data_IF_168746897400
#
_entry.id   IF_168746897400
#
_cell.length_a   1.000
_cell.length_b   1.000
_cell.length_c   1.000
_cell.angle_alpha   90.00
_cell.angle_beta   90.00
_cell.angle_gamma   90.00
#
_symmetry.space_group_name_H-M   'P 1'
#
loop_
_entity.id
_entity.type
_entity.pdbx_description
1 polymer ?
#
# COMPACT_ATOMS: atom_id res chain seq x y z
N UNK A 1 -8.64 -20.91 32.13
CA UNK A 1 -8.50 -20.60 32.94
C UNK A 1 -7.74 -20.08 32.53
N UNK A 2 -8.15 -20.26 32.08
CA UNK A 2 -7.53 -20.28 31.90
C UNK A 2 -7.34 -20.35 31.83
N UNK A 3 -7.82 -19.99 31.59
CA UNK A 3 -7.26 -20.29 31.38
C UNK A 3 -7.11 -19.94 31.19
N UNK A 4 -7.37 -20.33 30.45
CA UNK A 4 -7.13 -20.37 30.62
C UNK A 4 -6.90 -20.12 30.01
N UNK A 5 -7.67 -20.69 29.66
CA UNK A 5 -7.49 -20.58 29.39
C UNK A 5 -7.13 -20.22 28.99
N UNK A 6 -7.18 -20.88 28.69
CA UNK A 6 -6.99 -20.51 28.24
C UNK A 6 -7.22 -20.84 27.64
N UNK A 7 -6.93 -21.23 27.63
CA UNK A 7 -6.35 -21.21 27.66
C UNK A 7 -6.94 -20.89 27.13
N UNK A 8 -7.75 -21.16 27.28
CA UNK A 8 -7.02 -21.55 26.44
C UNK A 8 -7.37 -21.32 25.70
N UNK A 9 -7.66 -21.53 26.04
CA UNK A 9 -8.14 -21.34 25.35
C UNK A 9 -7.87 -21.85 24.83
N UNK A 10 -8.12 -21.82 24.42
CA UNK A 10 -7.55 -21.78 24.48
C UNK A 10 -7.93 -21.96 23.72
N UNK A 11 -8.15 -22.65 23.47
CA UNK A 11 -7.90 -22.38 23.34
C UNK A 11 -8.23 -22.79 22.68
N UNK A 12 -8.37 -22.97 22.64
CA UNK A 12 -8.65 -22.83 22.11
C UNK A 12 -8.51 -22.85 21.33
N UNK A 13 -8.49 -23.49 21.38
CA UNK A 13 -8.63 -22.98 20.59
C UNK A 13 -8.76 -23.28 19.83
N UNK A 14 -8.19 -23.08 19.66
CA UNK A 14 -8.56 -23.14 18.50
C UNK A 14 -7.38 -22.31 18.21
N UNK A 15 -6.14 -23.20 17.74
CA UNK A 15 -4.62 -22.25 16.90
C UNK A 15 -4.82 -22.26 15.64
N UNK A 16 -5.87 -22.30 14.48
CA UNK A 16 -5.99 -21.75 13.33
C UNK A 16 -5.94 -20.13 13.02
N UNK A 17 -7.02 -19.72 14.46
CA UNK A 17 -6.91 -18.34 14.46
C UNK A 17 -6.15 -17.42 14.98
N UNK A 18 -5.44 -18.26 15.75
CA UNK A 18 -4.37 -17.60 16.39
C UNK A 18 -2.82 -17.20 15.46
N UNK A 19 -2.94 -18.21 14.43
CA UNK A 19 -2.22 -18.02 13.04
C UNK A 19 -2.87 -16.92 12.75
N UNK A 20 -3.46 -17.01 11.93
CA UNK A 20 -4.43 -15.90 10.95
C UNK A 20 -4.32 -14.51 11.96
N UNK A 21 -4.27 -14.42 13.17
CA UNK A 21 -4.34 -13.27 13.61
C UNK A 21 -2.83 -12.30 13.74
N UNK A 22 -1.86 -13.60 13.85
CA UNK A 22 -0.33 -13.25 13.84
C UNK A 22 -0.14 -12.89 12.49
N UNK A 23 -0.02 -13.60 11.53
CA UNK A 23 -0.41 -13.04 10.14
C UNK A 23 -0.90 -11.95 9.61
N UNK A 24 -2.28 -11.52 9.96
CA UNK A 24 -3.01 -10.71 9.66
C UNK A 24 -2.32 -9.35 10.01
N UNK A 25 -1.47 -9.61 11.56
CA UNK A 25 -0.06 -8.22 11.92
C UNK A 25 0.97 -8.04 11.63
N UNK A 26 1.40 -8.64 10.32
CA UNK A 26 2.64 -8.35 9.58
C UNK A 26 2.42 -6.85 8.65
N UNK A 27 3.70 -6.48 8.84
CA UNK A 27 3.29 -5.55 7.48
C UNK A 27 3.37 -5.67 6.34
N UNK A 28 2.61 -5.09 5.38
CA UNK A 28 2.60 -5.13 4.10
C UNK A 28 3.14 -4.13 3.20
N UNK A 29 3.78 -4.67 2.28
CA UNK A 29 4.10 -3.18 1.10
C UNK A 29 3.03 -3.35 -0.08
N UNK A 30 2.90 -2.07 -0.43
CA UNK A 30 1.93 -2.30 -1.98
C UNK A 30 2.57 -1.58 -2.83
N UNK A 31 2.70 -2.10 -3.88
CA UNK A 31 3.78 -1.37 -5.24
C UNK A 31 3.26 -1.46 -6.22
N UNK A 32 3.00 -0.28 -6.91
CA UNK A 32 2.24 0.26 -7.81
C UNK A 32 2.99 0.66 -8.86
N UNK A 33 3.17 0.20 -10.09
CA UNK A 33 4.19 0.55 -11.42
C UNK A 33 3.30 1.89 -12.41
N UNK A 34 3.44 2.74 -12.35
CA UNK A 34 2.69 3.96 -13.04
C UNK A 34 3.64 4.54 -13.82
N UNK A 35 2.77 4.68 -15.22
CA UNK A 35 3.41 5.67 -16.49
C UNK A 35 2.63 7.14 -16.15
N UNK A 36 3.63 7.60 -15.50
CA UNK A 36 3.32 9.15 -15.38
C UNK A 36 3.22 9.59 -16.55
N UNK A 37 1.93 10.69 -17.53
CA UNK A 37 2.41 11.87 -17.97
C UNK A 37 3.51 12.69 -18.06
N UNK A 38 4.76 12.71 -18.65
CA UNK A 38 5.82 13.99 -18.84
C UNK A 38 5.45 15.04 -18.23
N UNK A 39 4.52 15.57 -19.28
CA UNK A 39 3.80 17.29 -19.37
C UNK A 39 2.73 16.95 -17.85
N UNK A 40 2.74 15.89 -17.06
CA UNK A 40 1.77 15.95 -15.85
C UNK A 40 2.98 16.03 -14.43
N UNK A 41 4.43 15.48 -14.71
CA UNK A 41 4.86 14.76 -13.76
C UNK A 41 5.05 15.89 -12.43
N UNK A 42 4.51 17.35 -12.85
CA UNK A 42 4.93 18.51 -11.61
C UNK A 42 3.44 18.00 -11.04
N UNK A 43 2.81 17.91 -11.50
CA UNK A 43 1.28 17.70 -10.99
C UNK A 43 1.02 16.75 -10.37
N UNK A 44 1.83 15.63 -10.41
CA UNK A 44 1.77 14.34 -10.33
C UNK A 44 2.53 14.41 -8.43
N UNK A 45 3.77 14.93 -8.69
CA UNK A 45 4.68 15.59 -7.18
C UNK A 45 3.54 16.06 -6.57
N UNK A 46 3.08 17.59 -6.93
CA UNK A 46 2.90 17.92 -6.40
C UNK A 46 1.17 17.60 -5.59
N UNK A 47 0.48 16.62 -6.27
CA UNK A 47 -0.85 16.28 -5.67
C UNK A 47 -0.56 14.95 -5.20
N UNK A 48 0.43 14.53 -4.91
CA UNK A 48 1.18 13.56 -4.43
C UNK A 48 1.21 13.88 -2.90
N UNK A 49 2.26 14.97 -2.49
CA UNK A 49 2.87 15.73 -1.59
C UNK A 49 1.73 16.43 -0.74
N UNK A 50 1.02 17.05 -1.12
CA UNK A 50 0.09 18.18 -0.49
C UNK A 50 -1.40 17.53 0.05
N UNK A 51 -1.57 16.51 -1.61
CA UNK A 51 -3.03 16.00 -1.32
C UNK A 51 -3.08 14.45 -0.96
N UNK A 52 -2.51 13.22 -1.21
CA UNK A 52 -2.38 12.04 -1.25
C UNK A 52 -2.08 11.65 0.42
N UNK A 53 -0.54 12.11 0.26
CA UNK A 53 0.37 11.77 1.29
C UNK A 53 -0.24 12.40 3.38
N UNK A 54 -0.76 13.38 3.02
CA UNK A 54 -1.44 13.83 4.28
C UNK A 54 -2.09 12.98 4.56
N UNK A 55 -3.23 13.12 3.40
CA UNK A 55 -4.53 11.99 3.87
C UNK A 55 -4.23 10.28 4.31
N UNK A 56 -3.18 9.62 3.84
CA UNK A 56 -2.94 8.44 3.60
C UNK A 56 -2.19 8.86 5.74
N UNK A 57 -1.70 9.52 5.52
CA UNK A 57 -1.13 9.88 7.17
C UNK A 57 -1.80 9.54 8.47
N UNK A 58 -3.59 10.04 7.85
CA UNK A 58 -4.13 10.06 8.74
C UNK A 58 -4.93 8.90 8.94
N UNK A 59 -5.03 8.28 8.14
CA UNK A 59 -5.46 6.76 8.23
C UNK A 59 -4.71 5.62 8.92
N UNK A 60 -5.81 4.65 9.96
CA UNK A 60 -5.21 3.82 10.99
C UNK A 60 -4.21 2.65 10.37
N UNK A 61 -2.81 2.48 10.49
CA UNK A 61 -2.68 1.53 10.17
C UNK A 61 -1.41 1.89 8.93
N UNK A 62 -0.99 2.99 8.88
CA UNK A 62 -0.13 3.65 7.90
C UNK A 62 1.00 3.85 9.01
N UNK A 63 2.02 3.03 7.84
CA UNK A 63 3.04 3.42 8.32
C UNK A 63 4.27 4.31 7.30
N UNK A 64 4.31 4.28 5.84
CA UNK A 64 5.12 5.22 4.82
C UNK A 64 4.34 5.26 3.87
N UNK A 65 4.00 6.26 2.74
CA UNK A 65 4.23 5.90 1.74
C UNK A 65 5.17 6.96 0.86
N UNK A 66 5.70 6.70 -0.27
CA UNK A 66 6.88 7.06 -1.04
C UNK A 66 6.68 7.00 -2.35
N UNK A 67 6.68 7.56 -3.10
CA UNK A 67 6.59 7.81 -4.58
C UNK A 67 8.17 7.99 -5.13
N UNK A 68 8.56 6.88 -6.45
CA UNK A 68 10.00 6.47 -6.86
C UNK A 68 9.95 7.24 -7.85
N UNK A 69 11.10 7.65 -8.15
CA UNK A 69 11.28 7.98 -9.92
C UNK A 69 12.23 6.95 -10.55
N UNK A 70 12.07 6.14 -11.33
CA UNK A 70 12.52 5.22 -12.16
C UNK A 70 13.79 6.16 -12.42
N UNK A 71 15.05 5.66 -11.96
CA UNK A 71 16.40 6.41 -12.79
C UNK A 71 16.97 5.65 -13.90
N UNK A 72 17.09 4.03 -13.72
CA UNK A 72 17.46 3.06 -14.38
C UNK A 72 17.49 1.96 -14.12
N UNK A 73 17.53 1.02 -14.96
CA UNK A 73 17.53 -0.76 -14.45
C UNK A 73 19.37 -0.95 -14.57
N UNK A 74 19.31 -1.39 -13.33
CA UNK A 74 21.23 -1.68 -12.83
C UNK A 74 21.61 -2.98 -13.79
N UNK A 75 20.32 -3.62 -13.25
CA UNK A 75 20.21 -5.25 -14.25
C UNK A 75 19.30 -5.76 -14.77
N UNK A 76 19.00 -6.20 -16.18
CA UNK A 76 17.87 -6.57 -16.54
C UNK A 76 17.41 -5.34 -17.56
N UNK A 77 15.88 -5.59 -17.52
CA UNK A 77 14.85 -4.81 -18.11
C UNK A 77 13.83 -3.62 -17.28
N UNK A 78 13.92 -2.34 -17.45
CA UNK A 78 12.89 -1.97 -16.73
C UNK A 78 11.30 -2.44 -17.40
N UNK A 79 10.29 -2.16 -16.56
CA UNK A 79 8.99 -2.36 -17.04
C UNK A 79 8.61 -1.55 -18.01
N UNK A 80 8.20 -1.71 -19.81
CA UNK A 80 7.95 -1.38 -20.39
C UNK A 80 7.02 0.19 -19.91
N UNK A 81 7.20 1.22 -20.64
CA UNK A 81 6.65 2.72 -20.14
C UNK A 81 6.36 2.78 -18.66
N UNK A 82 6.90 2.39 -17.93
CA UNK A 82 6.53 2.52 -16.09
C UNK A 82 8.65 3.82 -16.13
N UNK A 83 7.67 4.95 -15.30
CA UNK A 83 8.84 5.90 -14.60
C UNK A 83 8.49 6.13 -13.10
N UNK A 84 8.01 5.48 -12.66
CA UNK A 84 7.58 5.72 -11.26
C UNK A 84 6.72 4.36 -10.47
N UNK A 85 7.32 4.20 -9.30
CA UNK A 85 6.74 3.68 -8.16
C UNK A 85 6.48 4.31 -7.13
N UNK A 86 5.54 3.71 -6.88
CA UNK A 86 4.26 3.73 -5.66
C UNK A 86 4.58 3.15 -4.71
N UNK A 87 4.85 3.46 -3.46
CA UNK A 87 5.11 2.38 -2.39
C UNK A 87 4.31 2.64 -1.15
N UNK A 88 3.65 1.52 -0.57
CA UNK A 88 2.60 2.42 0.31
C UNK A 88 3.09 1.18 1.96
N UNK A 89 3.19 1.42 2.57
CA UNK A 89 3.19 0.64 3.56
C UNK A 89 2.22 0.36 4.63
N UNK A 90 1.37 -0.30 5.34
CA UNK A 90 0.85 -0.68 6.29
C UNK A 90 0.66 -1.66 7.27
N UNK A 91 0.39 -1.37 8.75
CA UNK A 91 0.64 -2.46 9.44
C UNK A 91 0.07 -3.84 8.88
N UNK A 92 -1.06 -3.66 8.41
CA UNK A 92 -1.51 -4.99 7.57
C UNK A 92 -2.49 -4.85 6.89
N UNK A 93 -2.65 -6.07 6.01
CA UNK A 93 -3.61 -6.37 4.60
C UNK A 93 -5.15 -5.67 4.89
N UNK A 94 -5.60 -5.72 5.84
CA UNK A 94 -7.11 -5.74 6.69
C UNK A 94 -7.16 -4.09 6.65
N UNK A 95 -6.13 -3.68 6.94
CA UNK A 95 -6.05 -1.96 7.45
C UNK A 95 -5.77 -1.62 6.12
N UNK A 96 -5.12 -1.99 5.05
CA UNK A 96 -4.90 -1.82 3.94
C UNK A 96 -6.05 -1.23 2.66
N UNK A 97 -6.68 -2.35 3.30
CA UNK A 97 -8.13 -2.71 2.63
C UNK A 97 -9.20 -1.83 2.90
N UNK A 98 -9.22 -1.71 4.05
CA UNK A 98 -9.85 -0.35 4.79
C UNK A 98 -9.76 0.94 4.43
N UNK A 99 -8.55 1.03 4.12
CA UNK A 99 -8.14 2.41 3.72
C UNK A 99 -8.77 2.90 2.05
N UNK A 100 -8.33 1.64 1.27
CA UNK A 100 -8.77 1.82 -0.20
C UNK A 100 -10.28 1.60 -0.23
N UNK A 101 -10.93 1.41 0.43
CA UNK A 101 -12.59 1.68 0.72
C UNK A 101 -13.13 2.61 1.18
N UNK A 102 -12.17 3.64 1.99
CA UNK A 102 -12.56 5.08 2.68
C UNK A 102 -13.06 5.58 1.55
N UNK A 103 -14.22 6.55 1.21
CA UNK A 103 -14.46 7.99 0.86
C UNK A 103 -13.35 8.51 0.97
N UNK A 104 -12.27 8.79 1.83
CA UNK A 104 -10.85 9.57 1.25
C UNK A 104 -9.99 8.86 0.60
N UNK A 105 -9.57 7.84 0.28
CA UNK A 105 -9.20 7.07 -0.93
C UNK A 105 -9.91 7.47 -2.01
N UNK A 106 -11.58 7.41 -1.93
CA UNK A 106 -11.79 7.29 -3.32
C UNK A 106 -11.06 9.02 -3.66
N UNK A 107 -11.36 9.65 -2.89
CA UNK A 107 -11.19 11.24 -3.15
C UNK A 107 -9.63 11.59 -4.15
N UNK A 108 -8.68 10.97 -3.58
CA UNK A 108 -7.44 10.89 -3.36
C UNK A 108 -6.49 10.67 -4.63
N UNK A 109 -6.91 9.03 -4.74
CA UNK A 109 -6.15 8.28 -5.37
C UNK A 109 -6.29 8.93 -6.94
N UNK A 110 -7.66 9.59 -6.84
CA UNK A 110 -7.54 9.92 -8.74
C UNK A 110 -6.30 11.28 -9.04
N UNK A 111 -6.35 12.07 -8.01
CA UNK A 111 -5.28 12.87 -8.36
C UNK A 111 -3.90 12.43 -8.80
N UNK A 112 -3.98 11.50 -8.30
CA UNK A 112 -2.32 11.01 -8.69
C UNK A 112 -2.49 10.04 -10.07
N UNK A 113 -3.88 9.15 -10.16
CA UNK A 113 -3.92 8.36 -11.06
C UNK A 113 -4.92 9.21 -12.66
N UNK A 114 -5.06 10.37 -12.48
CA UNK A 114 -5.84 11.46 -13.58
C UNK A 114 -4.19 11.84 -14.34
N UNK A 115 -3.22 12.20 -13.63
CA UNK A 115 -1.70 12.18 -14.19
C UNK A 115 -0.95 10.94 -14.89
N UNK A 116 -1.94 10.12 -14.94
CA UNK A 116 -0.91 8.65 -15.82
C UNK A 116 -1.45 8.70 -17.28
N UNK A 117 -0.41 8.57 -18.13
CA UNK A 117 -0.71 8.67 -19.55
C UNK A 117 -1.33 6.96 -20.10
N UNK A 118 -1.58 6.16 -18.84
CA UNK A 118 -1.70 5.11 -18.79
C UNK A 118 -2.32 4.31 -17.75
N UNK A 119 -4.02 3.92 -17.44
CA UNK A 119 -4.39 3.81 -16.56
C UNK A 119 -4.27 1.94 -16.49
N UNK A 120 -3.80 1.44 -16.98
CA UNK A 120 -3.40 0.00 -16.97
C UNK A 120 -1.92 -0.34 -16.19
N UNK A 121 -1.97 -0.20 -15.10
CA UNK A 121 -1.04 -0.26 -14.00
C UNK A 121 -0.71 -1.15 -13.38
N UNK A 122 0.12 -1.83 -12.74
CA UNK A 122 0.34 -3.50 -11.99
C UNK A 122 0.58 -2.70 -10.74
N UNK A 123 -0.09 -3.52 -10.10
CA UNK A 123 -0.46 -3.47 -8.62
C UNK A 123 0.36 -4.84 -7.80
N UNK A 124 1.70 -4.56 -6.84
CA UNK A 124 1.94 -6.11 -6.39
C UNK A 124 1.98 -6.06 -4.85
N UNK A 125 1.79 -6.94 -4.33
CA UNK A 125 1.31 -6.49 -2.86
C UNK A 125 2.21 -7.86 -2.43
N UNK A 126 3.55 -7.64 -1.61
CA UNK A 126 4.49 -7.77 -0.39
C UNK A 126 3.82 -8.14 0.90
N UNK A 127 4.59 -9.30 1.41
CA UNK A 127 4.44 -9.22 2.89
C UNK A 127 5.72 -9.27 3.63
N UNK A 128 5.80 -8.13 4.21
CA UNK A 128 7.25 -8.24 5.13
C UNK A 128 8.01 -9.38 5.88
N UNK A 129 8.73 -9.46 5.69
CA UNK A 129 9.56 -11.00 6.76
C UNK A 129 10.03 -10.39 8.03
#
# INVERSE_FOLDING_TARGET
MKRRTCLKALLAGTGPAALGAAESSRPIQLHVDLSVDPAKEKEMLHNFENIFRPAAMKFPGYIAVKMLKLRSAVMGSAPSGVNYRFELTYQSEELRQKWVASPIHQKVWPTIENTLASKNYTVLLFDES
#
